data_IF_538384782790
#
_entry.id   IF_538384782790
#
_cell.length_a   1.000
_cell.length_b   1.000
_cell.length_c   1.000
_cell.angle_alpha   90.00
_cell.angle_beta   90.00
_cell.angle_gamma   90.00
#
_symmetry.space_group_name_H-M   'P 1'
#
loop_
_entity.id
_entity.type
_entity.pdbx_description
1 polymer ?
#
# COMPACT_ATOMS: atom_id res chain seq x y z
N UNK A 1 3.46 0.36 -37.23
CA UNK A 1 2.39 -0.95 -36.83
C UNK A 1 1.62 0.08 -35.62
N UNK A 2 0.44 0.12 -35.13
CA UNK A 2 -0.10 0.97 -34.01
C UNK A 2 0.64 0.66 -32.84
N UNK A 3 1.12 1.72 -32.00
CA UNK A 3 1.91 1.72 -31.51
C UNK A 3 0.56 2.58 -29.55
N UNK A 4 0.66 1.24 -28.64
CA UNK A 4 -0.15 1.75 -27.46
C UNK A 4 1.19 2.03 -25.80
N UNK A 5 0.83 2.74 -25.63
CA UNK A 5 1.42 3.30 -24.04
C UNK A 5 0.82 3.01 -23.16
N UNK A 6 1.35 2.83 -21.91
CA UNK A 6 0.50 2.83 -20.72
C UNK A 6 1.15 3.57 -19.60
N UNK A 7 0.80 4.72 -18.84
CA UNK A 7 1.50 5.45 -17.77
C UNK A 7 0.62 5.03 -16.31
N UNK A 8 1.42 4.26 -15.67
CA UNK A 8 0.53 4.15 -14.62
C UNK A 8 0.53 5.16 -13.27
N UNK A 9 1.27 6.13 -12.85
CA UNK A 9 1.82 6.66 -12.38
C UNK A 9 1.18 8.72 -12.61
N UNK A 10 1.02 9.13 -11.47
CA UNK A 10 0.38 10.75 -12.25
C UNK A 10 1.09 11.87 -12.28
N UNK A 11 2.49 10.95 -12.58
CA UNK A 11 3.51 11.87 -13.44
C UNK A 11 4.25 11.15 -14.46
N UNK A 12 4.08 11.82 -15.58
CA UNK A 12 4.71 10.50 -16.70
C UNK A 12 6.31 10.52 -16.57
N UNK A 13 6.70 9.02 -16.82
CA UNK A 13 8.07 8.53 -16.96
C UNK A 13 8.48 9.55 -18.49
N UNK A 14 9.45 9.70 -18.74
CA UNK A 14 10.78 10.32 -19.40
C UNK A 14 10.43 9.43 -21.00
N UNK A 15 10.56 8.05 -20.69
CA UNK A 15 10.13 7.40 -22.15
C UNK A 15 8.66 7.30 -22.47
N UNK A 16 7.89 7.54 -21.78
CA UNK A 16 6.27 7.64 -22.03
C UNK A 16 6.41 9.15 -22.81
N UNK A 17 6.86 10.41 -22.03
CA UNK A 17 6.71 11.75 -22.95
C UNK A 17 7.48 11.38 -24.19
N UNK A 18 8.62 10.60 -24.31
CA UNK A 18 9.35 10.58 -25.79
C UNK A 18 8.35 9.95 -26.46
N UNK A 19 7.81 8.83 -26.70
CA UNK A 19 6.93 7.79 -27.31
C UNK A 19 5.51 8.42 -27.64
N UNK A 20 4.88 9.26 -26.93
CA UNK A 20 3.78 9.54 -26.70
C UNK A 20 3.15 10.40 -27.77
N UNK A 21 4.60 11.04 -28.68
CA UNK A 21 4.35 11.53 -30.38
C UNK A 21 4.11 10.63 -31.07
N UNK A 22 4.39 9.09 -31.47
CA UNK A 22 4.34 8.21 -32.04
C UNK A 22 3.59 7.49 -31.62
N UNK A 23 3.29 7.57 -30.20
CA UNK A 23 1.43 6.34 -29.82
C UNK A 23 0.20 6.82 -30.30
N UNK A 24 -0.40 6.10 -31.08
CA UNK A 24 -1.74 6.44 -31.51
C UNK A 24 -2.53 6.46 -30.16
N UNK A 25 -2.44 5.73 -28.98
CA UNK A 25 -3.32 5.90 -27.86
C UNK A 25 -2.57 5.89 -26.79
N UNK A 26 -2.81 6.91 -25.46
CA UNK A 26 -2.02 6.57 -24.49
C UNK A 26 -2.76 6.66 -23.31
N UNK A 27 -2.59 4.87 -22.65
CA UNK A 27 -3.70 4.78 -21.50
C UNK A 27 -2.99 5.55 -20.36
N UNK A 28 -3.82 5.64 -19.37
CA UNK A 28 -3.31 6.77 -18.30
C UNK A 28 -4.61 5.94 -16.75
N UNK A 29 -3.72 6.04 -15.60
CA UNK A 29 -4.35 5.92 -14.77
C UNK A 29 -4.94 7.23 -14.08
N UNK A 30 -4.41 8.13 -14.13
CA UNK A 30 -4.51 9.19 -13.44
C UNK A 30 -5.17 10.70 -14.37
N UNK A 31 -6.44 11.35 -14.10
CA UNK A 31 -6.62 12.48 -14.56
C UNK A 31 -5.81 13.75 -14.90
N UNK A 32 -5.62 14.51 -15.68
CA UNK A 32 -4.70 16.07 -15.41
C UNK A 32 -3.87 15.41 -16.40
N UNK A 33 -3.44 14.27 -17.23
CA UNK A 33 -2.20 13.91 -18.21
C UNK A 33 -2.00 15.10 -18.94
N UNK A 34 -3.14 15.50 -19.19
CA UNK A 34 -2.62 16.87 -20.49
C UNK A 34 -1.51 17.49 -20.25
N UNK A 35 -1.07 17.67 -19.49
CA UNK A 35 0.04 18.24 -19.24
C UNK A 35 1.15 17.62 -19.71
N UNK A 36 1.54 16.61 -19.99
CA UNK A 36 2.54 15.58 -19.95
C UNK A 36 2.43 14.86 -21.70
N UNK A 37 1.03 14.84 -22.43
CA UNK A 37 0.47 13.99 -23.38
C UNK A 37 -0.65 15.13 -24.19
N UNK A 38 -0.84 14.72 -25.51
CA UNK A 38 -1.88 15.29 -26.63
C UNK A 38 -2.89 14.60 -25.91
N UNK A 39 -3.62 15.14 -25.59
CA UNK A 39 -5.07 15.60 -25.04
C UNK A 39 -6.03 14.42 -25.91
N UNK A 40 -5.77 14.12 -27.31
CA UNK A 40 -6.45 13.66 -28.37
C UNK A 40 -6.49 12.36 -28.61
N UNK A 41 -5.02 11.90 -27.78
CA UNK A 41 -4.92 10.47 -27.62
C UNK A 41 -4.69 10.04 -26.21
N UNK A 42 -4.76 10.45 -25.22
CA UNK A 42 -5.39 10.09 -23.95
C UNK A 42 -6.84 9.65 -23.45
N UNK A 43 -6.45 8.18 -22.88
CA UNK A 43 -8.01 7.35 -22.51
C UNK A 43 -7.21 6.76 -21.54
N UNK A 44 -8.49 7.29 -20.21
CA UNK A 44 -8.35 6.93 -19.47
C UNK A 44 -8.67 5.44 -18.16
N UNK A 45 -7.72 4.46 -18.38
CA UNK A 45 -8.19 3.39 -18.01
C UNK A 45 -7.97 2.56 -16.61
N UNK A 46 -7.27 3.46 -16.34
CA UNK A 46 -6.95 3.03 -14.77
C UNK A 46 -5.79 2.07 -15.05
N UNK A 47 -5.01 1.72 -13.83
CA UNK A 47 -3.90 0.64 -14.19
C UNK A 47 -4.28 -1.27 -13.90
N UNK A 48 -4.08 -1.85 -14.67
CA UNK A 48 -4.64 -3.26 -14.31
C UNK A 48 -4.01 -3.84 -13.32
N UNK A 49 -5.00 -4.16 -12.37
CA UNK A 49 -5.32 -4.95 -11.49
C UNK A 49 -5.79 -6.18 -11.26
N UNK A 50 -5.41 -6.74 -10.17
CA UNK A 50 -6.28 -8.52 -10.18
C UNK A 50 -7.66 -8.59 -9.72
N UNK A 51 -7.99 -9.45 -10.98
CA UNK A 51 -9.62 -9.68 -10.80
C UNK A 51 -10.22 -10.58 -9.70
N UNK A 52 -8.98 -11.10 -8.82
CA UNK A 52 -9.69 -12.10 -7.82
C UNK A 52 -9.43 -11.14 -6.38
N UNK A 53 -9.13 -9.95 -6.07
CA UNK A 53 -9.49 -9.20 -5.31
C UNK A 53 -10.65 -8.58 -4.45
N UNK A 54 -11.53 -8.73 -5.35
CA UNK A 54 -12.83 -7.96 -4.93
C UNK A 54 -13.91 -9.22 -4.75
N UNK A 55 -13.51 -10.27 -4.87
CA UNK A 55 -14.23 -11.47 -4.80
C UNK A 55 -13.52 -11.53 -2.88
N UNK A 56 -12.48 -11.36 -2.89
CA UNK A 56 -11.50 -11.82 -1.52
C UNK A 56 -12.48 -10.97 -0.45
N UNK A 57 -13.34 -9.76 -0.74
CA UNK A 57 -13.54 -8.89 0.77
C UNK A 57 -14.72 -9.60 1.32
N UNK A 58 -15.17 -10.46 0.75
CA UNK A 58 -16.24 -11.18 1.06
C UNK A 58 -15.57 -12.23 2.41
N UNK A 59 -14.40 -12.59 1.83
CA UNK A 59 -13.53 -13.75 3.05
C UNK A 59 -12.88 -13.28 4.09
N UNK A 60 -13.58 -12.56 4.88
CA UNK A 60 -12.49 -11.49 6.18
C UNK A 60 -12.31 -12.96 7.45
N UNK A 61 -13.21 -14.16 7.14
CA UNK A 61 -13.02 -14.61 8.94
C UNK A 61 -12.41 -16.00 8.12
N UNK A 62 -12.31 -16.29 6.76
CA UNK A 62 -11.43 -17.16 6.48
C UNK A 62 -9.98 -16.67 6.29
N UNK A 63 -10.03 -15.51 5.92
CA UNK A 63 -8.61 -14.70 5.90
C UNK A 63 -7.82 -14.40 7.33
N UNK A 64 -8.64 -13.97 8.37
CA UNK A 64 -8.19 -14.33 9.64
C UNK A 64 -7.85 -15.63 10.04
N UNK A 65 -8.33 -16.37 9.77
CA UNK A 65 -8.29 -17.86 10.42
C UNK A 65 -6.95 -18.36 9.74
N UNK A 66 -6.81 -18.17 8.43
CA UNK A 66 -5.56 -18.36 7.27
C UNK A 66 -4.14 -17.80 8.67
N UNK A 67 -4.49 -16.68 9.14
CA UNK A 67 -3.60 -16.28 9.80
C UNK A 67 -3.25 -15.86 11.02
N UNK A 68 -3.86 -17.30 11.48
CA UNK A 68 -4.13 -17.51 12.53
C UNK A 68 -4.15 -15.96 13.88
N UNK A 69 -5.03 -15.01 13.22
CA UNK A 69 -5.72 -13.96 13.74
C UNK A 69 -7.32 -13.99 14.28
N UNK A 70 -7.47 -13.27 15.54
CA UNK A 70 -9.20 -13.22 15.95
C UNK A 70 -9.48 -11.93 15.25
N UNK A 71 -11.03 -12.50 14.80
CA UNK A 71 -12.23 -11.85 14.02
C UNK A 71 -12.46 -10.28 15.33
N UNK A 72 -12.30 -10.72 16.41
CA UNK A 72 -12.42 -9.78 17.62
C UNK A 72 -11.73 -8.23 17.49
N UNK A 73 -10.36 -8.27 16.86
CA UNK A 73 -9.48 -7.72 16.74
C UNK A 73 -9.36 -6.78 15.39
N UNK A 74 -8.90 -5.26 15.83
CA UNK A 74 -8.59 -4.51 14.43
C UNK A 74 -7.39 -5.62 13.65
N UNK A 75 -7.15 -5.48 12.19
CA UNK A 75 -5.85 -5.93 11.47
C UNK A 75 -5.56 -4.72 10.77
N UNK A 76 -4.37 -4.50 10.99
CA UNK A 76 -3.10 -3.54 10.22
C UNK A 76 -2.40 -4.49 9.49
N UNK A 77 -2.57 -4.23 8.19
CA UNK A 77 -1.61 -5.04 7.07
C UNK A 77 -0.43 -3.72 6.69
N UNK A 78 0.58 -4.40 6.85
CA UNK A 78 1.87 -3.71 6.61
C UNK A 78 2.51 -4.40 5.42
N UNK A 79 3.06 -3.39 4.66
CA UNK A 79 3.69 -3.84 2.81
C UNK A 79 4.75 -2.82 2.67
N UNK A 80 5.88 -3.37 2.51
CA UNK A 80 6.88 -2.79 2.26
C UNK A 80 7.17 -2.97 0.99
N UNK A 81 6.73 -3.70 0.39
CA UNK A 81 7.11 -4.63 -1.42
C UNK A 81 7.94 -5.45 -0.83
N UNK A 82 8.37 -6.39 -2.54
CA UNK A 82 8.86 -7.49 -2.03
C UNK A 82 10.43 -7.56 -1.57
N UNK A 83 11.15 -6.62 -1.53
CA UNK A 83 12.28 -6.48 -1.30
C UNK A 83 12.11 -5.50 -0.01
N UNK A 84 11.34 -5.22 0.81
CA UNK A 84 11.01 -4.60 1.74
C UNK A 84 11.51 -3.02 1.70
N UNK A 85 10.72 -2.20 2.87
CA UNK A 85 11.38 -0.67 3.26
C UNK A 85 11.25 -0.63 4.41
N UNK A 86 13.35 -0.58 4.56
CA UNK A 86 13.81 0.00 5.60
C UNK A 86 12.88 0.53 6.62
N UNK A 87 12.65 2.47 6.25
CA UNK A 87 12.21 2.66 7.10
C UNK A 87 10.69 2.05 7.92
N UNK A 88 9.91 1.81 7.27
CA UNK A 88 8.45 1.08 7.87
C UNK A 88 9.14 -0.05 8.50
N UNK A 89 9.72 -0.72 7.91
CA UNK A 89 10.02 -1.99 9.08
C UNK A 89 10.39 -1.54 10.42
N UNK A 90 11.80 -0.75 10.23
CA UNK A 90 12.13 -0.15 11.54
C UNK A 90 10.88 0.91 12.66
N UNK A 91 9.77 1.65 11.41
CA UNK A 91 8.80 1.81 12.73
C UNK A 91 7.80 0.88 12.89
N UNK A 92 7.68 -0.30 12.97
CA UNK A 92 6.73 -1.23 13.34
C UNK A 92 7.49 -2.31 13.89
N UNK A 93 8.81 -2.50 13.99
CA UNK A 93 9.63 -3.54 14.88
C UNK A 93 9.73 -2.74 16.55
N UNK A 94 10.24 -1.17 16.13
CA UNK A 94 10.48 -0.27 17.03
C UNK A 94 9.17 -0.22 18.01
N UNK A 95 8.11 -0.36 17.82
CA UNK A 95 6.50 -0.06 18.27
C UNK A 95 5.46 -1.17 18.13
N UNK A 96 6.14 -2.46 18.56
CA UNK A 96 5.17 -3.54 18.25
C UNK A 96 4.12 -3.63 19.66
N UNK A 97 5.18 -2.81 20.53
CA UNK A 97 4.35 -2.93 22.10
C UNK A 97 3.01 -1.77 22.07
N UNK A 98 3.13 -1.02 21.65
CA UNK A 98 1.77 0.02 20.99
C UNK A 98 0.53 -0.86 20.19
N UNK A 99 1.12 -1.60 19.20
CA UNK A 99 0.24 -2.18 18.63
C UNK A 99 -0.86 -2.90 19.64
N UNK A 100 -0.33 -3.70 20.35
CA UNK A 100 -0.48 -4.95 21.32
C UNK A 100 -1.03 -4.56 22.40
N UNK A 101 -0.47 -2.99 22.95
CA UNK A 101 -1.28 -2.20 24.42
C UNK A 101 -2.50 -1.61 23.44
N UNK A 102 -2.80 -1.25 22.16
CA UNK A 102 -4.08 -0.65 21.39
C UNK A 102 -5.09 -2.23 21.01
N UNK A 103 -5.26 -3.51 21.53
CA UNK A 103 -5.96 -4.27 21.32
C UNK A 103 -5.64 -4.74 19.41
N UNK A 104 -4.24 -4.10 18.68
CA UNK A 104 -4.42 -4.41 17.25
C UNK A 104 -3.73 -5.52 17.05
N UNK A 105 -3.95 -6.41 16.15
CA UNK A 105 -3.14 -7.35 15.35
C UNK A 105 -2.35 -7.00 13.57
N UNK A 106 -1.46 -7.31 13.45
CA UNK A 106 -0.43 -7.35 12.78
C UNK A 106 -0.34 -8.29 11.94
N UNK A 107 -0.57 -7.97 10.29
CA UNK A 107 0.23 -8.37 8.88
C UNK A 107 1.44 -7.84 8.24
N UNK A 108 2.37 -8.34 8.56
CA UNK A 108 3.33 -7.76 8.11
C UNK A 108 4.24 -8.35 7.59
N UNK A 109 4.43 -7.52 6.15
CA UNK A 109 5.39 -8.55 4.79
C UNK A 109 6.35 -7.22 5.13
N UNK A 110 7.83 -7.87 5.66
CA UNK A 110 9.19 -7.66 5.81
C UNK A 110 9.95 -7.21 4.55
N UNK A 111 9.54 -7.95 3.32
CA UNK A 111 10.62 -8.39 2.05
C UNK A 111 12.04 -8.72 2.90
N UNK A 112 11.72 -9.22 1.51
CA UNK A 112 13.77 -10.39 1.74
C UNK A 112 14.73 -9.91 2.33
N UNK A 113 15.15 -8.64 2.34
CA UNK A 113 16.07 -8.32 3.32
C UNK A 113 15.90 -8.19 4.56
N UNK A 114 14.57 -8.23 5.19
CA UNK A 114 14.38 -7.87 6.88
C UNK A 114 13.81 -8.47 7.38
N UNK A 115 13.41 -9.74 6.90
CA UNK A 115 12.47 -11.02 7.39
C UNK A 115 14.09 -11.62 9.14
N UNK A 116 15.45 -11.92 8.34
CA UNK A 116 15.97 -12.55 9.14
C UNK A 116 16.01 -11.39 10.15
N UNK A 117 15.81 -10.43 10.52
CA UNK A 117 15.75 -9.57 11.80
C UNK A 117 14.83 -9.34 12.30
N UNK A 118 13.37 -9.22 11.65
CA UNK A 118 12.65 -9.04 12.37
C UNK A 118 12.00 -10.52 12.77
N UNK A 119 12.36 -11.38 12.18
CA UNK A 119 12.02 -12.92 12.64
C UNK A 119 12.74 -12.98 14.12
N UNK A 120 14.07 -12.52 14.40
CA UNK A 120 14.61 -12.68 15.71
C UNK A 120 14.49 -11.69 16.64
N UNK A 121 13.49 -10.58 16.28
CA UNK A 121 13.06 -9.25 16.88
C UNK A 121 11.77 -10.33 17.44
N UNK A 122 10.70 -10.92 16.76
CA UNK A 122 10.14 -11.64 17.26
C UNK A 122 9.65 -12.79 17.93
N UNK A 123 10.72 -13.01 18.59
CA UNK A 123 10.73 -14.15 19.72
C UNK A 123 10.96 -13.65 20.88
N UNK A 124 11.02 -12.62 21.30
CA UNK A 124 10.50 -11.73 22.37
C UNK A 124 9.04 -11.54 22.18
N UNK A 125 8.29 -11.71 21.70
CA UNK A 125 6.98 -11.44 21.24
C UNK A 125 5.88 -12.59 20.73
N UNK A 126 6.23 -13.77 21.79
CA UNK A 126 5.65 -15.40 21.32
C UNK A 126 4.42 -15.18 21.99
N UNK A 127 3.19 -15.62 21.29
CA UNK A 127 1.88 -15.54 21.63
C UNK A 127 1.53 -14.12 21.70
N UNK A 128 1.75 -13.35 20.78
CA UNK A 128 1.32 -11.84 20.53
C UNK A 128 0.56 -12.09 19.04
N UNK A 129 -0.62 -11.26 18.28
CA UNK A 129 -1.30 -11.50 17.39
C UNK A 129 -0.24 -10.42 16.46
N UNK A 130 0.71 -11.39 15.87
CA UNK A 130 1.22 -10.75 14.71
C UNK A 130 1.46 -12.10 14.04
N UNK A 131 1.37 -11.97 12.59
CA UNK A 131 1.99 -12.56 11.71
C UNK A 131 3.02 -12.15 10.08
N UNK A 132 4.24 -12.53 10.57
CA UNK A 132 5.23 -11.93 9.63
C UNK A 132 5.77 -12.75 8.71
N UNK A 133 5.93 -12.53 7.43
CA UNK A 133 6.51 -13.18 6.65
C UNK A 133 7.71 -12.19 5.63
N UNK A 134 8.59 -12.77 4.79
CA UNK A 134 8.74 -11.76 3.93
C UNK A 134 8.38 -11.35 2.55
N UNK A 135 7.58 -12.72 2.22
CA UNK A 135 6.30 -12.13 1.17
C UNK A 135 5.25 -13.14 1.78
N UNK A 136 4.37 -12.10 0.91
CA UNK A 136 2.92 -12.66 1.33
C UNK A 136 2.72 -12.86 -0.05
N UNK A 137 1.62 -14.56 -0.57
CA UNK A 137 1.52 -15.07 -1.44
C UNK A 137 0.11 -15.13 -1.62
N UNK A 138 -0.73 -14.85 -0.59
CA UNK A 138 -2.16 -15.24 -0.38
C UNK A 138 -2.56 -13.27 -0.48
N UNK A 139 -1.93 -12.46 -0.90
CA UNK A 139 -2.53 -10.98 -0.89
C UNK A 139 -3.94 -10.45 -0.43
N UNK A 140 -4.79 -11.27 -1.23
CA UNK A 140 -6.41 -11.55 -1.36
C UNK A 140 -6.75 -11.53 -0.24
N UNK A 141 -6.12 -12.43 0.51
CA UNK A 141 -6.37 -12.68 1.94
C UNK A 141 -5.90 -11.09 3.03
N UNK A 142 -4.53 -11.20 2.73
CA UNK A 142 -4.09 -10.33 3.34
C UNK A 142 -5.37 -9.01 3.37
N UNK A 143 -5.00 -8.24 2.06
CA UNK A 143 -6.12 -7.22 2.39
C UNK A 143 -7.72 -7.47 2.53
N UNK A 144 -7.85 -8.80 2.52
CA UNK A 144 -9.41 -9.24 3.23
C UNK A 144 -9.31 -8.74 4.57
N UNK A 145 -8.56 -9.63 5.09
CA UNK A 145 -8.50 -9.40 6.72
C UNK A 145 -8.01 -7.72 7.20
N UNK A 146 -7.60 -6.79 6.51
CA UNK A 146 -6.95 -5.84 7.02
C UNK A 146 -8.22 -4.64 6.62
N UNK A 147 -8.11 -3.86 8.40
CA UNK A 147 -8.94 -2.73 8.27
C UNK A 147 -8.18 -1.39 7.69
N UNK A 148 -6.80 -1.51 8.16
CA UNK A 148 -6.27 -0.13 7.65
C UNK A 148 -4.77 -0.98 7.01
N UNK A 149 -4.45 -0.42 5.85
CA UNK A 149 -2.82 -0.60 5.24
C UNK A 149 -1.82 0.22 5.45
N UNK A 150 -0.26 -0.25 6.01
CA UNK A 150 0.67 0.69 5.85
C UNK A 150 1.09 0.00 4.66
N UNK A 151 1.54 0.93 3.42
CA UNK A 151 2.00 0.84 1.97
C UNK A 151 3.03 1.76 1.92
N UNK A 152 4.11 1.50 0.92
CA UNK A 152 4.48 2.48 -0.26
C UNK A 152 3.82 2.76 -1.20
N UNK A 153 4.03 3.80 -1.94
CA UNK A 153 2.86 4.37 -2.98
C UNK A 153 3.46 3.48 -4.04
N UNK A 154 3.40 2.62 -4.12
CA UNK A 154 3.63 2.49 -5.77
C UNK A 154 2.13 2.01 -6.56
N UNK A 155 2.45 2.51 -7.69
CA UNK A 155 1.26 2.62 -8.97
C UNK A 155 0.30 1.41 -8.86
N UNK A 156 1.16 0.01 -8.44
CA UNK A 156 -0.13 -0.91 -8.52
C UNK A 156 -1.02 -1.22 -7.25
N UNK A 157 0.34 -0.99 -6.43
CA UNK A 157 -0.08 -0.95 -4.89
C UNK A 157 -1.58 0.05 -4.51
N UNK A 158 -1.19 1.14 -4.75
CA UNK A 158 -2.62 2.51 -4.77
C UNK A 158 -3.62 1.90 -5.47
N UNK A 159 -3.33 1.38 -6.99
CA UNK A 159 -4.33 0.66 -7.87
C UNK A 159 -5.45 0.08 -7.19
N UNK A 160 -4.89 -1.11 -6.24
CA UNK A 160 -5.40 -2.44 -5.45
C UNK A 160 -5.83 -1.63 -4.22
N UNK A 161 -5.58 -1.16 -3.79
CA UNK A 161 -5.90 -0.30 -2.40
C UNK A 161 -7.16 0.46 -2.93
N UNK A 162 -7.60 1.88 -3.84
CA UNK A 162 -8.44 2.17 -4.18
C UNK A 162 -9.56 1.31 -4.88
N UNK A 163 -9.05 0.27 -5.44
CA UNK A 163 -10.12 -0.63 -5.63
C UNK A 163 -11.00 -1.28 -4.82
N UNK A 164 -9.94 -1.60 -3.91
CA UNK A 164 -10.85 -2.36 -2.78
C UNK A 164 -11.90 -1.14 -1.44
N UNK A 165 -11.09 0.02 -1.49
CA UNK A 165 -12.03 1.08 -0.76
C UNK A 165 -11.31 0.32 0.34
N UNK A 166 -9.85 0.59 0.67
CA UNK A 166 -9.28 0.18 2.05
C UNK A 166 -8.51 1.51 2.49
N UNK A 167 -8.54 2.11 3.60
CA UNK A 167 -8.17 3.02 4.35
C UNK A 167 -6.56 2.91 4.29
N UNK A 168 -5.74 3.58 4.27
CA UNK A 168 -4.38 3.68 4.15
C UNK A 168 -3.25 4.74 4.53
N UNK A 169 -2.15 4.45 5.03
CA UNK A 169 -1.48 5.24 5.23
C UNK A 169 -0.05 5.07 4.20
N UNK A 170 0.20 6.31 3.22
CA UNK A 170 0.84 6.08 2.54
C UNK A 170 2.24 6.46 2.98
N UNK A 171 3.34 5.97 2.60
CA UNK A 171 5.09 6.26 2.90
C UNK A 171 6.00 6.43 2.20
N UNK A 172 5.40 6.86 0.57
CA UNK A 172 6.62 7.40 -0.34
C UNK A 172 7.90 6.78 -0.29
N UNK A 173 8.49 5.73 -1.21
CA UNK A 173 9.75 5.58 -0.79
C UNK A 173 10.29 7.17 -2.11
N UNK A 174 11.46 7.25 -1.16
CA UNK A 174 12.29 8.86 -1.67
C UNK A 174 13.42 8.22 -2.34
N UNK A 175 13.37 6.83 -2.86
CA UNK A 175 14.56 6.52 -3.71
C UNK A 175 14.18 6.17 -4.70
N UNK A 176 12.84 6.40 -6.00
CA UNK A 176 12.29 6.12 -6.72
C UNK A 176 12.51 7.45 -8.03
N UNK A 177 12.71 7.05 -9.09
CA UNK A 177 12.77 8.10 -10.21
C UNK A 177 12.21 9.31 -10.29
N UNK A 178 12.02 10.46 -10.47
CA UNK A 178 11.25 11.60 -10.43
C UNK A 178 10.27 11.78 -9.22
N UNK A 179 10.45 10.73 -7.73
CA UNK A 179 9.78 11.52 -6.90
C UNK A 179 8.04 10.97 -7.47
N UNK A 180 7.98 9.94 -7.85
CA UNK A 180 6.90 9.13 -8.44
C UNK A 180 5.74 9.13 -7.54
N UNK A 181 6.32 7.94 -5.99
CA UNK A 181 5.72 7.96 -5.27
C UNK A 181 4.93 8.40 -4.47
N UNK A 182 5.63 10.19 -4.30
CA UNK A 182 4.99 10.91 -3.53
C UNK A 182 3.93 11.47 -4.02
N UNK A 183 4.21 11.98 -5.52
CA UNK A 183 2.88 12.32 -6.39
C UNK A 183 1.82 11.61 -6.65
N UNK A 184 2.21 10.57 -6.73
CA UNK A 184 1.18 9.25 -6.38
C UNK A 184 -0.10 9.31 -5.34
N UNK A 185 0.86 9.54 -3.94
CA UNK A 185 0.02 9.57 -3.02
C UNK A 185 -0.10 11.02 -2.49
N UNK A 186 0.09 11.96 -2.68
CA UNK A 186 -0.56 13.46 -2.85
C UNK A 186 -2.03 13.40 -3.90
N UNK A 187 -1.96 12.24 -4.98
CA UNK A 187 -3.08 12.32 -5.35
C UNK A 187 -3.95 12.08 -4.81
N UNK A 188 -4.24 11.11 -4.56
CA UNK A 188 -5.12 10.26 -2.83
C UNK A 188 -5.26 11.11 -2.04
N UNK A 189 -4.09 11.84 -1.51
CA UNK A 189 -4.29 12.73 -0.14
C UNK A 189 -5.04 13.91 -0.52
N UNK A 190 -5.02 14.39 -1.60
CA UNK A 190 -5.53 15.70 -2.21
C UNK A 190 -7.42 15.35 -2.52
N UNK A 191 -7.40 13.80 -2.43
CA UNK A 191 -9.43 13.80 -2.23
C UNK A 191 -9.51 12.97 -0.71
N UNK A 192 -8.83 13.23 -0.12
CA UNK A 192 -8.95 12.50 1.46
C UNK A 192 -9.06 11.03 1.42
N UNK A 193 -8.58 10.89 0.62
CA UNK A 193 -8.83 9.01 0.44
C UNK A 193 -7.43 8.25 0.76
N UNK A 194 -6.64 9.19 1.15
CA UNK A 194 -5.47 8.35 2.15
C UNK A 194 -4.98 9.17 3.01
N UNK A 195 -3.87 9.07 3.98
CA UNK A 195 -2.74 9.65 4.77
C UNK A 195 -1.77 9.74 4.21
N UNK A 196 -0.49 10.32 4.26
CA UNK A 196 0.59 10.69 3.76
C UNK A 196 1.80 10.75 4.78
N UNK A 197 2.70 10.08 5.05
CA UNK A 197 3.91 10.17 6.17
C UNK A 197 5.05 10.02 5.18
N UNK A 198 5.93 11.56 5.42
CA UNK A 198 7.31 11.31 4.58
C UNK A 198 8.22 9.82 5.42
N UNK A 199 8.74 9.33 4.68
CA UNK A 199 9.83 8.06 4.48
C UNK A 199 10.48 8.82 5.91
N UNK A 200 11.57 9.96 5.74
CA UNK A 200 12.29 10.23 7.24
C UNK A 200 11.32 10.30 8.55
N UNK A 201 9.95 10.56 8.08
CA UNK A 201 9.72 11.28 9.60
C UNK A 201 8.32 9.48 10.07
N UNK A 202 8.95 8.88 9.42
CA UNK A 202 7.60 7.29 9.39
C UNK A 202 8.56 6.80 10.80
N UNK A 203 9.40 6.80 11.04
CA UNK A 203 10.10 6.11 12.57
C UNK A 203 9.21 6.86 14.00
N UNK A 204 9.01 7.86 13.62
CA UNK A 204 7.80 8.51 14.73
C UNK A 204 6.38 9.00 14.67
N UNK A 205 5.90 8.59 13.27
CA UNK A 205 4.42 9.54 13.35
C UNK A 205 4.09 8.14 12.53
N UNK A 206 4.72 7.36 11.84
CA UNK A 206 3.83 5.91 10.97
C UNK A 206 2.86 5.34 12.46
N UNK A 207 3.42 5.19 13.51
CA UNK A 207 2.40 3.67 14.09
C UNK A 207 1.57 4.42 14.89
N UNK A 208 2.13 5.76 15.46
CA UNK A 208 1.07 6.89 16.21
C UNK A 208 -0.37 7.00 15.16
N UNK A 209 -0.14 7.59 14.20
CA UNK A 209 -0.95 7.67 12.52
C UNK A 209 -2.18 6.90 12.33
N UNK A 210 -1.26 5.22 12.00
CA UNK A 210 -1.78 4.04 12.12
C UNK A 210 -2.74 3.58 13.16
N UNK A 211 -2.36 3.80 14.37
CA UNK A 211 -3.31 3.89 15.19
C UNK A 211 -4.12 4.09 15.18
N UNK A 212 -4.26 5.36 15.37
CA UNK A 212 -5.21 6.71 15.78
C UNK A 212 -6.69 6.38 14.48
N UNK A 213 -5.93 6.11 12.98
CA UNK A 213 -6.87 5.52 12.19
C UNK A 213 -7.51 4.31 12.46
N UNK A 214 -7.08 3.63 13.20
CA UNK A 214 -7.39 1.95 13.04
C UNK A 214 -8.71 2.03 14.24
N UNK A 215 -8.50 3.37 15.28
CA UNK A 215 -9.55 3.78 15.94
C UNK A 215 -10.88 4.79 15.79
N UNK A 216 -10.48 5.57 14.83
CA UNK A 216 -11.54 6.34 14.32
C UNK A 216 -12.57 5.54 12.99
N UNK A 217 -12.14 4.59 12.55
CA UNK A 217 -13.22 3.65 11.56
C UNK A 217 -14.31 2.90 13.13
N UNK A 218 -14.18 3.01 14.30
CA UNK A 218 -15.27 2.04 14.81
C UNK A 218 -16.22 2.81 15.26
N UNK A 219 -16.41 4.49 15.07
CA UNK A 219 -17.22 5.43 15.83
C UNK A 219 -17.98 5.70 14.73
N UNK A 220 -17.86 4.97 12.84
CA UNK A 220 -18.89 5.21 12.05
C UNK A 220 -19.86 4.20 11.33
N UNK A 221 -21.10 4.34 11.91
CA UNK A 221 -22.04 3.43 11.46
C UNK A 221 -22.26 2.93 10.03
#
# INVERSE_FOLDING_TARGET
VPALIQEQNSYAGVTNKLLAKKASKICVAYEGMEKFFPADKIVITGNPVRQDLEEALSKKEEALAFFGLSPEKKTILVVGGSLGARTINRSIQGDLDKFFASDVQVIWQTGRYYYSDASKHLKAYRGMPVWCSDFITRMDYAYSAADLVISRAGASSISELCLLGKPVVLVPSPNVAEDHQTKNALALVHKDAAVMIADKDAEKDLVPTALKLSLIHISEP
#
